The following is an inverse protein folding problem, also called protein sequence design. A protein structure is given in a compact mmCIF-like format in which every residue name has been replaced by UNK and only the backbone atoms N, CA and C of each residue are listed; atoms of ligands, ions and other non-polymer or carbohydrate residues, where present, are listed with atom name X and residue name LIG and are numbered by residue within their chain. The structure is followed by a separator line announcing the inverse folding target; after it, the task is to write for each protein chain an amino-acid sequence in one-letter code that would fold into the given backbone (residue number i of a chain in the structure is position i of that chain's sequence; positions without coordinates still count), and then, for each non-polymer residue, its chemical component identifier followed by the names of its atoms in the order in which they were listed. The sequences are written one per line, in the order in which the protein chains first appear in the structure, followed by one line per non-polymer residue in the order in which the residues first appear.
data_IF_969736927728
#
_entry.id   IF_969736927728
#
_cell.length_a   1.000
_cell.length_b   1.000
_cell.length_c   1.000
_cell.angle_alpha   90.00
_cell.angle_beta   90.00
_cell.angle_gamma   90.00
#
_symmetry.space_group_name_H-M   'P 1'
#
loop_
_entity.id
_entity.type
_entity.pdbx_description
1 polymer ?
#
# COMPACT_ATOMS: atom_id res chain seq x y z
N UNK A 1 6.28 7.03 -6.75
CA UNK A 1 5.16 6.13 -7.14
C UNK A 1 4.68 6.89 -8.23
N UNK A 2 3.65 6.18 -8.86
CA UNK A 2 3.06 6.63 -10.41
C UNK A 2 2.05 7.09 -10.19
N UNK A 3 0.70 6.76 -8.65
CA UNK A 3 -0.54 6.80 -8.98
C UNK A 3 -0.28 7.49 -7.36
N UNK A 4 -0.62 9.18 -7.60
CA UNK A 4 -0.85 9.97 -6.65
C UNK A 4 -1.85 9.73 -5.18
N UNK A 5 -1.23 9.78 -4.36
CA UNK A 5 -1.60 8.93 -3.21
C UNK A 5 -1.20 7.84 -2.51
N UNK A 6 -0.57 7.22 -3.31
CA UNK A 6 0.27 5.78 -2.56
C UNK A 6 1.73 6.42 -2.59
N UNK A 7 1.98 5.92 -1.13
CA UNK A 7 3.41 5.76 -0.68
C UNK A 7 4.54 4.44 -0.60
N UNK A 8 3.57 3.49 -0.74
CA UNK A 8 4.56 2.10 -0.70
C UNK A 8 3.57 1.31 -1.20
N UNK A 9 4.59 0.34 -1.62
CA UNK A 9 4.14 -1.37 -2.01
C UNK A 9 5.02 -2.01 -1.43
N UNK A 10 4.46 -3.29 -0.92
CA UNK A 10 5.06 -4.61 -0.74
C UNK A 10 4.47 -5.86 -1.23
N UNK A 11 5.30 -6.94 -1.01
CA UNK A 11 5.16 -8.14 -1.14
C UNK A 11 4.19 -8.68 0.40
N UNK A 12 3.12 -9.69 0.70
CA UNK A 12 3.27 -9.84 1.78
C UNK A 12 2.30 -11.12 1.84
N UNK A 13 1.25 -11.38 3.45
CA UNK A 13 0.22 -11.89 3.28
C UNK A 13 -0.93 -11.23 3.18
N UNK A 14 -2.30 -11.91 2.97
CA UNK A 14 -3.66 -10.64 2.58
C UNK A 14 -4.43 -12.20 3.08
N UNK A 15 -4.86 -12.46 4.49
CA UNK A 15 -5.94 -13.69 4.77
C UNK A 15 -5.23 -14.81 4.29
N UNK A 16 -3.59 -14.76 5.13
CA UNK A 16 -2.96 -15.82 4.65
C UNK A 16 -1.91 -16.33 3.43
N UNK A 17 -2.69 -15.67 2.14
CA UNK A 17 -2.23 -15.99 0.73
C UNK A 17 -1.09 -14.77 0.52
N UNK A 18 -0.48 -15.22 -0.51
CA UNK A 18 0.48 -14.04 -1.11
C UNK A 18 -0.54 -13.23 -1.45
N UNK A 19 0.26 -11.99 -1.28
CA UNK A 19 -0.26 -10.89 -1.88
C UNK A 19 0.34 -9.25 -2.13
N UNK A 20 0.07 -8.13 -3.07
CA UNK A 20 0.28 -7.06 -2.74
C UNK A 20 -0.18 -6.01 -2.17
N UNK A 21 0.61 -5.74 -1.30
CA UNK A 21 -0.40 -4.63 -0.29
C UNK A 21 0.43 -3.25 -1.01
N UNK A 22 -0.95 -2.07 -0.90
CA UNK A 22 -0.90 -0.39 -1.78
C UNK A 22 -1.13 -0.26 -0.18
N UNK A 23 0.27 0.48 -0.08
CA UNK A 23 0.53 1.70 1.22
C UNK A 23 -0.73 3.17 0.84
N UNK A 24 -1.32 4.10 1.11
CA UNK A 24 -2.06 4.96 0.61
C UNK A 24 -1.88 5.91 2.05
N UNK A 25 -1.98 7.06 1.48
CA UNK A 25 -2.00 8.36 2.32
C UNK A 25 -3.48 8.21 3.24
N UNK A 26 -4.10 8.00 2.70
CA UNK A 26 -5.80 8.25 3.29
C UNK A 26 -6.21 7.36 1.90
N UNK A 27 -8.02 6.05 2.43
CA UNK A 27 -8.62 5.73 1.40
C UNK A 27 -9.60 6.47 0.63
N UNK A 28 -9.48 6.71 -0.38
CA UNK A 28 -10.51 7.25 -1.27
C UNK A 28 -11.50 6.35 -2.21
N UNK A 29 -12.29 6.58 -2.73
CA UNK A 29 -13.31 6.02 -3.66
C UNK A 29 -12.38 5.84 -5.07
N UNK A 30 -12.18 6.93 -5.54
CA UNK A 30 -10.87 7.43 -6.16
C UNK A 30 -9.73 6.57 -6.56
N UNK A 31 -9.24 6.31 -5.32
CA UNK A 31 -7.41 5.73 -5.70
C UNK A 31 -7.69 4.26 -5.26
N UNK A 32 -9.35 3.73 -4.74
CA UNK A 32 -9.39 2.37 -4.67
C UNK A 32 -10.11 1.91 -6.25
N UNK A 33 -10.15 2.75 -7.08
CA UNK A 33 -10.41 2.42 -8.68
C UNK A 33 -9.57 2.46 -9.57
N UNK A 34 -8.90 3.45 -8.64
CA UNK A 34 -6.99 3.04 -9.76
C UNK A 34 -6.30 2.17 -9.31
N UNK A 35 -6.11 1.68 -8.39
CA UNK A 35 -5.89 0.81 -7.95
C UNK A 35 -6.45 -0.97 -8.33
N UNK A 36 -5.43 -1.80 -9.39
CA UNK A 36 -6.13 -2.44 -9.61
C UNK A 36 -6.36 -3.57 -8.17
N UNK A 37 -7.72 -4.29 -8.19
CA UNK A 37 -7.89 -5.38 -7.23
C UNK A 37 -6.53 -6.64 -7.32
N UNK A 38 -6.14 -7.05 -8.58
CA UNK A 38 -5.46 -7.84 -8.61
C UNK A 38 -4.21 -7.75 -9.88
N UNK A 39 -3.03 -8.17 -9.35
CA UNK A 39 -2.15 -8.16 -10.28
C UNK A 39 -0.78 -9.00 -10.41
N UNK A 40 -0.82 -9.99 -12.35
CA UNK A 40 -0.50 -10.99 -11.98
C UNK A 40 -0.46 -12.15 -11.45
N UNK A 41 -2.02 -12.06 -11.03
CA UNK A 41 -3.09 -13.44 -10.51
C UNK A 41 -2.59 -13.07 -8.68
N UNK A 42 -2.08 -12.32 -8.00
CA UNK A 42 -1.90 -11.76 -7.28
C UNK A 42 -3.03 -11.03 -6.13
N UNK A 43 -3.92 -11.15 -5.59
CA UNK A 43 -4.92 -9.70 -4.53
C UNK A 43 -3.81 -8.60 -4.62
N UNK A 44 -4.25 -7.74 -4.69
CA UNK A 44 -3.77 -6.35 -4.20
C UNK A 44 -4.71 -5.76 -3.01
N UNK A 45 -3.90 -5.75 -1.91
CA UNK A 45 -5.09 -4.81 -0.66
C UNK A 45 -4.37 -3.88 -0.48
N UNK A 46 -5.27 -2.54 -0.22
CA UNK A 46 -5.13 -1.26 -0.29
C UNK A 46 -4.54 -0.98 1.59
N UNK A 47 -4.28 -0.64 1.96
CA UNK A 47 -3.96 -0.06 3.07
C UNK A 47 -3.71 1.35 4.01
N UNK A 48 -4.63 1.95 4.47
CA UNK A 48 -4.08 3.67 4.92
C UNK A 48 -3.25 3.39 5.94
N UNK A 49 -1.91 4.04 5.80
CA UNK A 49 -1.17 4.21 6.70
C UNK A 49 -0.61 5.25 6.49
N UNK A 50 -0.67 6.26 6.45
CA UNK A 50 -0.63 7.89 6.31
C UNK A 50 0.66 8.18 5.70
N UNK A 51 1.18 9.14 5.98
CA UNK A 51 3.16 9.65 5.31
C UNK A 51 4.00 8.42 5.70
N UNK A 52 5.24 7.90 4.65
CA UNK A 52 6.09 7.15 5.37
C UNK A 52 7.12 8.23 5.97
N UNK A 53 7.74 7.74 6.86
CA UNK A 53 9.38 9.21 7.64
C UNK A 53 10.03 8.25 7.43
N UNK A 54 11.19 8.57 7.37
CA UNK A 54 12.70 7.80 7.76
C UNK A 54 12.39 8.26 9.77
N UNK A 55 13.10 6.89 10.33
CA UNK A 55 13.02 6.70 11.50
C UNK A 55 14.26 8.19 12.31
N UNK A 56 14.40 8.72 13.02
CA UNK A 56 14.86 9.49 13.59
C UNK A 56 15.84 8.99 13.78
N UNK A 57 17.60 9.40 13.72
CA UNK A 57 17.90 9.26 13.40
C UNK A 57 19.03 8.64 14.73
N UNK A 58 18.71 9.12 15.71
CA UNK A 58 18.99 8.94 17.21
C UNK A 58 17.69 8.45 18.12
N UNK A 59 17.44 6.82 18.70
CA UNK A 59 16.74 6.79 19.66
C UNK A 59 17.28 6.15 20.75
N UNK A 60 17.84 7.32 21.80
CA UNK A 60 18.84 6.68 22.72
C UNK A 60 17.45 6.03 23.72
#
# INVERSE_FOLDING_TARGET
MSIPGVVGTAEGLCDDQPCIKVFVIKKTPELEQKIPTVLDGYTVEVEETGEFHALPENQD
#
